data_IF_899090724959
#
_entry.id   IF_899090724959
#
_cell.length_a   1.000
_cell.length_b   1.000
_cell.length_c   1.000
_cell.angle_alpha   90.00
_cell.angle_beta   90.00
_cell.angle_gamma   90.00
#
_symmetry.space_group_name_H-M   'P 1'
#
loop_
_entity.id
_entity.type
_entity.pdbx_description
1 polymer ?
#
# COMPACT_ATOMS: atom_id res chain seq x y z
N UNK A 1 -39.30 -61.66 11.75
CA UNK A 1 -37.77 -61.83 11.58
C UNK A 1 -37.00 -60.78 11.05
N UNK A 2 -35.51 -60.25 12.09
CA UNK A 2 -34.76 -61.17 12.89
C UNK A 2 -33.54 -59.93 12.86
N UNK A 3 -33.39 -60.23 14.00
CA UNK A 3 -31.91 -59.67 14.90
C UNK A 3 -31.73 -58.36 14.87
N UNK A 4 -30.85 -57.78 16.09
CA UNK A 4 -29.72 -56.55 16.41
C UNK A 4 -28.23 -57.09 16.24
N UNK A 5 -27.89 -55.85 16.15
CA UNK A 5 -26.06 -56.34 16.63
C UNK A 5 -25.40 -54.47 16.18
N UNK A 6 -25.42 -53.64 17.00
CA UNK A 6 -24.58 -53.31 17.92
C UNK A 6 -22.96 -53.53 17.75
N UNK A 7 -22.53 -52.52 17.25
CA UNK A 7 -20.91 -52.60 17.59
C UNK A 7 -20.51 -51.06 18.41
N UNK A 8 -19.65 -51.15 19.11
CA UNK A 8 -19.12 -50.02 20.24
C UNK A 8 -17.58 -49.57 19.91
N UNK A 9 -16.95 -48.88 19.85
CA UNK A 9 -15.83 -48.83 19.71
C UNK A 9 -15.26 -47.68 19.81
N UNK A 10 -15.20 -46.77 20.98
CA UNK A 10 -14.29 -47.25 21.92
C UNK A 10 -12.93 -47.55 22.14
N UNK A 11 -12.15 -46.79 22.05
CA UNK A 11 -10.40 -46.73 22.63
C UNK A 11 -10.04 -45.38 22.44
N UNK A 12 -9.53 -44.55 22.93
CA UNK A 12 -8.30 -44.29 24.23
C UNK A 12 -7.37 -43.96 23.07
N UNK A 13 -6.68 -42.58 23.45
CA UNK A 13 -5.90 -41.97 24.23
C UNK A 13 -4.51 -42.21 23.85
N UNK A 14 -3.94 -40.93 23.53
CA UNK A 14 -2.93 -40.72 23.66
C UNK A 14 -2.31 -39.02 23.74
N UNK A 15 -2.16 -38.89 24.92
CA UNK A 15 -1.61 -37.19 25.17
C UNK A 15 -0.30 -37.66 24.84
N UNK A 16 0.23 -36.42 24.26
CA UNK A 16 1.78 -35.87 24.03
C UNK A 16 1.60 -34.25 24.31
N UNK A 17 2.17 -33.79 25.03
CA UNK A 17 2.86 -32.47 25.85
C UNK A 17 4.04 -32.03 24.82
N UNK A 18 4.38 -31.05 24.25
CA UNK A 18 5.40 -30.38 24.02
C UNK A 18 5.19 -29.14 24.53
N UNK A 19 5.42 -28.25 25.35
CA UNK A 19 5.43 -26.87 25.41
C UNK A 19 6.54 -26.51 24.74
N UNK A 20 6.46 -25.03 23.27
CA UNK A 20 7.82 -24.52 23.32
C UNK A 20 7.31 -23.38 23.64
N UNK A 21 7.82 -22.71 24.54
CA UNK A 21 8.22 -21.56 25.23
C UNK A 21 9.36 -20.91 24.28
N UNK A 22 8.48 -20.09 23.22
CA UNK A 22 9.63 -19.20 22.40
C UNK A 22 9.45 -17.46 22.48
N UNK A 23 9.78 -17.29 24.11
CA UNK A 23 9.78 -16.17 24.09
C UNK A 23 11.20 -15.21 24.06
N UNK A 24 10.55 -14.39 22.14
CA UNK A 24 11.80 -13.72 21.39
C UNK A 24 11.76 -12.32 23.01
N UNK A 25 12.69 -12.22 23.41
CA UNK A 25 12.90 -11.59 24.68
C UNK A 25 13.36 -10.11 23.01
N UNK A 26 12.54 -9.47 22.68
CA UNK A 26 12.55 -8.45 22.09
C UNK A 26 12.91 -6.93 22.94
N UNK A 27 13.95 -7.03 23.32
CA UNK A 27 14.57 -5.38 23.71
C UNK A 27 13.98 -4.95 22.95
N UNK A 28 12.66 -4.31 22.47
CA UNK A 28 12.14 -2.62 21.69
C UNK A 28 12.32 -1.75 22.97
N UNK A 29 13.65 -0.59 22.71
CA UNK A 29 13.68 0.64 22.82
C UNK A 29 12.27 1.70 23.05
N UNK A 30 12.15 2.16 24.24
CA UNK A 30 10.87 2.64 24.01
C UNK A 30 10.91 3.72 23.08
N UNK A 31 10.15 3.92 22.12
CA UNK A 31 9.52 5.11 21.28
C UNK A 31 8.45 5.04 21.86
N UNK A 32 7.89 6.09 22.79
CA UNK A 32 6.82 6.72 23.16
C UNK A 32 6.10 6.74 21.63
N UNK A 33 4.62 5.94 21.45
CA UNK A 33 3.84 6.65 20.76
C UNK A 33 2.67 7.34 21.28
N UNK A 34 2.89 8.51 21.73
CA UNK A 34 2.07 9.58 21.94
C UNK A 34 1.50 9.83 20.45
N UNK A 35 -0.05 9.38 20.79
CA UNK A 35 -1.49 9.50 20.12
C UNK A 35 -1.94 11.16 20.25
N UNK A 36 -0.97 12.08 20.06
CA UNK A 36 -1.18 13.32 19.13
C UNK A 36 -2.28 13.64 18.81
N UNK A 37 -3.11 14.16 19.22
CA UNK A 37 -4.20 15.63 18.61
C UNK A 37 -3.88 15.78 17.31
N UNK A 38 -4.66 15.79 16.33
CA UNK A 38 -4.40 16.17 14.73
C UNK A 38 -5.20 17.85 15.50
N UNK A 39 -4.19 18.49 15.11
CA UNK A 39 -4.54 19.78 15.23
C UNK A 39 -3.58 20.39 14.14
N UNK A 40 -4.55 21.34 12.91
CA UNK A 40 -4.35 22.15 11.90
C UNK A 40 -2.79 21.61 10.94
N UNK A 41 -2.51 21.62 10.35
CA UNK A 41 -2.02 21.79 8.83
C UNK A 41 -0.67 22.13 9.24
N UNK A 42 0.46 21.66 9.69
CA UNK A 42 1.51 21.72 10.25
C UNK A 42 2.17 20.37 9.08
N UNK A 43 2.71 20.74 8.28
CA UNK A 43 3.05 19.34 7.77
C UNK A 43 4.48 18.94 8.45
N UNK A 44 4.80 17.65 8.70
CA UNK A 44 5.62 17.35 9.70
C UNK A 44 6.75 17.60 9.28
N UNK A 45 8.09 17.66 10.28
CA UNK A 45 8.96 18.26 9.98
C UNK A 45 9.76 17.06 8.53
N UNK A 46 10.50 17.24 7.69
CA UNK A 46 11.34 17.00 6.90
C UNK A 46 12.35 15.79 7.57
N UNK A 47 12.19 14.69 7.36
CA UNK A 47 13.48 13.68 7.80
C UNK A 47 14.27 14.04 7.86
N UNK A 48 15.27 14.06 8.39
CA UNK A 48 16.70 14.93 7.98
C UNK A 48 17.83 13.67 8.69
N UNK A 49 17.78 13.11 7.20
CA UNK A 49 19.06 11.98 7.58
C UNK A 49 20.67 12.35 7.13
N UNK A 50 21.07 12.57 7.89
CA UNK A 50 23.15 12.53 8.26
C UNK A 50 23.61 11.96 7.10
N UNK A 51 23.40 10.96 6.41
CA UNK A 51 23.78 10.31 5.46
C UNK A 51 22.68 10.05 4.29
N UNK A 52 23.83 9.71 2.98
CA UNK A 52 22.99 9.45 1.81
C UNK A 52 22.19 8.38 1.80
N UNK A 53 20.58 8.17 1.76
CA UNK A 53 19.79 7.62 2.13
C UNK A 53 19.62 7.06 0.43
N UNK A 54 20.05 6.13 -0.05
CA UNK A 54 19.75 5.59 -1.64
C UNK A 54 18.85 4.16 -1.19
N UNK A 55 17.69 4.47 -1.50
CA UNK A 55 16.89 3.66 -1.65
C UNK A 55 16.12 3.22 -0.26
N UNK A 56 16.24 3.94 0.91
CA UNK A 56 14.76 3.77 2.02
C UNK A 56 13.65 4.67 1.31
N UNK A 57 12.92 3.28 1.59
CA UNK A 57 11.79 3.90 1.35
C UNK A 57 10.47 4.37 2.53
N UNK A 58 10.45 6.08 2.36
CA UNK A 58 9.88 6.05 3.36
C UNK A 58 8.23 6.68 3.81
N UNK A 59 7.62 6.06 2.66
CA UNK A 59 6.29 6.52 2.84
C UNK A 59 5.57 5.29 1.54
N UNK A 60 4.33 4.88 1.34
CA UNK A 60 3.69 3.99 0.66
C UNK A 60 2.22 4.54 0.92
N UNK A 61 1.88 3.54 -0.45
CA UNK A 61 0.41 4.22 -0.69
C UNK A 61 -0.02 2.72 -1.56
N UNK A 62 -1.13 1.77 -0.77
CA UNK A 62 -1.42 0.95 -1.99
C UNK A 62 -3.58 1.45 -2.59
N UNK A 63 -3.58 1.99 -3.32
CA UNK A 63 -4.73 2.45 -4.27
C UNK A 63 -5.72 1.52 -4.58
N UNK A 64 -6.72 1.26 -4.81
CA UNK A 64 -7.46 0.55 -5.54
C UNK A 64 -8.05 1.04 -6.73
N UNK A 65 -8.75 0.18 -7.65
CA UNK A 65 -8.82 1.22 -8.58
C UNK A 65 -9.86 2.33 -8.96
N UNK A 66 -10.63 1.91 -7.91
CA UNK A 66 -11.90 2.98 -8.01
C UNK A 66 -11.36 4.08 -6.86
N UNK A 67 -10.04 4.82 -6.84
CA UNK A 67 -9.67 5.49 -5.85
C UNK A 67 -9.30 5.47 -4.08
N UNK A 68 -10.06 4.65 -3.80
CA UNK A 68 -10.19 4.34 -2.36
C UNK A 68 -8.44 3.95 -1.51
N UNK A 69 -8.16 3.91 -0.46
CA UNK A 69 -6.98 3.73 -0.08
C UNK A 69 -7.01 2.54 0.78
N UNK A 70 -6.60 1.46 0.31
CA UNK A 70 -6.20 -0.03 0.59
C UNK A 70 -5.24 0.35 1.64
N UNK A 71 -4.01 0.49 1.82
CA UNK A 71 -2.95 0.18 2.89
C UNK A 71 -2.02 2.06 2.75
N UNK A 72 -2.03 2.74 3.88
CA UNK A 72 -1.13 3.65 3.86
C UNK A 72 -0.12 3.75 4.89
N UNK A 73 1.38 3.99 4.77
CA UNK A 73 1.97 4.58 5.66
C UNK A 73 2.43 5.74 5.35
N UNK A 74 2.26 6.77 5.68
CA UNK A 74 2.81 7.98 5.97
C UNK A 74 2.20 8.94 5.02
N UNK A 75 1.02 8.18 4.33
CA UNK A 75 0.18 9.02 3.30
C UNK A 75 -0.79 9.81 3.92
N UNK A 76 -1.64 10.53 3.25
CA UNK A 76 -2.63 11.42 3.57
C UNK A 76 -4.01 10.80 3.05
N UNK A 77 -5.25 10.01 3.57
CA UNK A 77 -5.87 9.14 2.66
C UNK A 77 -6.93 10.36 2.33
N UNK A 78 -7.26 11.38 2.99
CA UNK A 78 -8.05 12.64 2.67
C UNK A 78 -7.61 13.27 1.03
N UNK A 79 -6.41 13.23 1.11
CA UNK A 79 -6.24 13.94 0.04
C UNK A 79 -5.87 12.89 -1.13
N UNK A 80 -6.17 11.84 -0.51
CA UNK A 80 -5.76 10.77 -1.82
C UNK A 80 -6.93 10.18 -2.48
N UNK A 81 -6.94 10.94 -3.79
CA UNK A 81 -8.37 10.86 -4.26
C UNK A 81 -8.31 10.05 -6.08
N UNK A 82 -9.25 9.36 -6.72
CA UNK A 82 -9.36 9.53 -8.31
C UNK A 82 -9.66 10.82 -8.43
N UNK A 83 -9.01 11.41 -9.55
CA UNK A 83 -9.51 12.51 -10.64
C UNK A 83 -10.37 12.26 -11.94
N UNK A 84 -9.92 11.16 -12.25
CA UNK A 84 -10.66 10.62 -13.67
C UNK A 84 -10.01 8.91 -13.55
N UNK A 85 -10.73 8.43 -14.75
CA UNK A 85 -10.08 7.39 -15.98
C UNK A 85 -9.18 7.49 -15.87
N UNK A 86 -8.46 6.14 -14.62
CA UNK A 86 -6.48 6.55 -15.06
C UNK A 86 -5.89 7.59 -14.19
N UNK A 87 -6.38 8.46 -13.82
CA UNK A 87 -6.13 9.82 -13.35
C UNK A 87 -6.08 9.98 -11.58
N UNK A 88 -5.03 9.89 -10.82
CA UNK A 88 -5.58 9.66 -9.54
C UNK A 88 -4.17 10.75 -9.12
N UNK A 89 -5.15 11.25 -8.05
CA UNK A 89 -3.74 12.01 -6.85
C UNK A 89 -3.88 10.89 -5.59
N UNK A 90 -2.25 11.10 -4.94
CA UNK A 90 -1.75 10.62 -3.89
C UNK A 90 -1.00 11.48 -3.00
N UNK A 91 -1.73 12.09 -2.20
CA UNK A 91 -1.54 12.45 -0.91
C UNK A 91 -0.45 12.37 0.11
N UNK A 92 0.59 12.89 0.92
CA UNK A 92 1.63 12.32 1.77
C UNK A 92 0.94 13.44 2.99
N UNK A 93 1.96 13.02 4.17
CA UNK A 93 2.09 14.22 5.33
C UNK A 93 3.13 15.04 5.24
N UNK A 94 3.86 15.19 4.09
CA UNK A 94 4.93 15.41 4.02
C UNK A 94 5.57 15.42 2.56
N UNK A 95 6.22 17.03 2.25
CA UNK A 95 7.09 17.04 0.64
C UNK A 95 7.32 15.74 0.17
N UNK A 96 6.98 15.60 -0.82
CA UNK A 96 7.31 14.19 -1.98
C UNK A 96 7.98 14.73 -3.21
N UNK A 97 7.79 16.29 -3.43
CA UNK A 97 8.64 16.66 -4.78
C UNK A 97 9.62 15.74 -5.36
N UNK A 98 10.18 15.55 -6.74
CA UNK A 98 11.08 14.90 -7.19
C UNK A 98 11.95 16.07 -7.29
N UNK A 99 11.83 17.74 -7.05
CA UNK A 99 12.83 18.61 -7.53
C UNK A 99 13.61 18.63 -6.36
N UNK A 100 13.15 18.08 -5.00
CA UNK A 100 13.96 17.98 -3.58
C UNK A 100 14.39 16.89 -3.55
N UNK A 101 14.56 15.99 -4.13
CA UNK A 101 15.87 14.55 -4.18
C UNK A 101 14.57 12.91 -4.16
N UNK A 102 12.92 13.23 -3.84
CA UNK A 102 12.30 12.24 -3.57
C UNK A 102 12.12 11.39 -4.97
N UNK A 103 12.58 10.16 -4.83
CA UNK A 103 12.32 9.12 -5.71
C UNK A 103 11.04 8.47 -5.95
N UNK A 104 10.40 8.08 -6.84
CA UNK A 104 9.14 8.28 -7.08
C UNK A 104 8.42 6.52 -7.81
N UNK A 105 8.32 5.51 -7.22
CA UNK A 105 8.06 4.92 -8.70
C UNK A 105 6.37 3.92 -7.73
N UNK A 106 5.83 3.90 -9.12
CA UNK A 106 4.66 2.72 -9.03
C UNK A 106 4.54 1.80 -9.65
N UNK A 107 4.15 0.69 -9.04
CA UNK A 107 4.20 -0.98 -9.62
C UNK A 107 2.52 -1.12 -9.32
N UNK A 108 1.77 -1.65 -10.58
CA UNK A 108 0.80 -1.81 -10.73
C UNK A 108 0.27 -2.95 -10.12
N UNK A 109 -0.77 -3.36 -9.41
CA UNK A 109 -1.68 -4.35 -9.23
C UNK A 109 -1.83 -5.40 -10.16
N UNK A 110 -1.40 -6.64 -9.93
CA UNK A 110 -1.73 -7.42 -11.02
C UNK A 110 -2.71 -8.85 -11.01
N UNK A 111 -3.33 -8.41 -8.92
CA UNK A 111 -3.93 -9.58 -9.20
C UNK A 111 -5.50 -9.75 -8.80
N UNK A 112 -5.92 -9.08 -10.35
CA UNK A 112 -7.07 -9.46 -10.84
C UNK A 112 -8.06 -8.32 -10.38
N UNK A 113 -7.43 -6.89 -9.48
CA UNK A 113 -8.40 -5.79 -9.86
C UNK A 113 -7.79 -4.94 -10.61
N UNK A 114 -8.56 -4.61 -11.97
CA UNK A 114 -8.21 -3.82 -12.92
C UNK A 114 -7.63 -3.88 -14.05
N UNK A 115 -7.13 -2.91 -14.75
CA UNK A 115 -7.08 -3.45 -16.21
C UNK A 115 -5.75 -4.47 -16.67
N UNK A 116 -5.51 -5.41 -17.17
CA UNK A 116 -4.37 -6.58 -17.49
C UNK A 116 -3.54 -5.34 -18.16
N UNK A 117 -2.54 -5.40 -18.04
CA UNK A 117 -0.97 -4.92 -18.48
C UNK A 117 -1.03 -2.93 -18.66
N UNK A 118 -1.68 -2.82 -17.27
CA UNK A 118 -1.69 -1.02 -16.98
C UNK A 118 -0.18 -1.15 -16.44
N UNK A 119 0.12 0.26 -17.14
CA UNK A 119 1.32 0.56 -16.57
C UNK A 119 0.87 2.31 -15.88
N UNK A 120 1.38 3.03 -15.27
CA UNK A 120 1.73 4.39 -14.55
C UNK A 120 2.56 5.20 -14.85
N UNK A 121 2.36 6.40 -14.52
CA UNK A 121 3.91 7.38 -14.93
C UNK A 121 3.03 8.28 -13.30
N UNK A 122 4.14 8.65 -12.86
CA UNK A 122 4.43 9.69 -11.39
C UNK A 122 4.68 11.34 -12.03
N UNK A 123 3.97 12.13 -11.25
CA UNK A 123 4.25 13.41 -11.85
C UNK A 123 3.90 14.12 -10.46
N UNK A 124 4.81 15.81 -10.52
CA UNK A 124 4.49 16.64 -9.27
C UNK A 124 3.23 17.20 -9.66
N UNK A 125 2.10 17.02 -8.33
CA UNK A 125 1.38 18.36 -8.62
C UNK A 125 1.52 19.30 -8.24
N UNK A 126 1.17 20.37 -9.25
CA UNK A 126 1.40 22.19 -9.72
C UNK A 126 0.94 22.31 -8.28
N UNK A 127 1.46 22.96 -7.66
CA UNK A 127 1.23 23.77 -6.57
C UNK A 127 0.70 23.12 -4.92
N UNK A 128 1.08 21.86 -5.02
CA UNK A 128 0.43 20.67 -4.00
C UNK A 128 2.17 20.28 -3.93
N UNK A 129 3.06 20.28 -2.81
CA UNK A 129 4.51 19.79 -2.40
C UNK A 129 4.40 18.52 -1.95
N UNK A 130 2.94 17.86 -1.39
CA UNK A 130 2.90 16.84 -0.89
C UNK A 130 1.73 15.80 -1.49
N UNK A 131 1.71 16.32 -2.90
CA UNK A 131 0.58 15.58 -3.58
C UNK A 131 1.75 14.88 -4.96
N UNK A 132 1.38 13.34 -5.13
CA UNK A 132 1.72 12.59 -6.65
C UNK A 132 0.64 12.70 -7.23
N UNK A 133 0.75 13.29 -8.97
CA UNK A 133 -0.18 12.53 -9.50
C UNK A 133 0.02 10.77 -10.31
N UNK A 134 -0.65 10.64 -10.41
CA UNK A 134 -0.79 9.12 -11.00
C UNK A 134 -1.65 9.19 -12.41
N UNK A 135 -0.89 8.85 -13.48
CA UNK A 135 -1.66 9.06 -14.97
C UNK A 135 -1.64 7.00 -15.13
N UNK A 136 -2.45 6.50 -15.21
CA UNK A 136 -2.71 4.94 -15.80
C UNK A 136 -2.99 4.81 -16.72
N UNK A 137 -2.64 3.96 -17.62
CA UNK A 137 -2.73 3.92 -18.69
C UNK A 137 -2.86 2.05 -19.27
N UNK A 138 -3.32 1.43 -20.60
CA UNK A 138 -2.89 -0.17 -20.98
C UNK A 138 -2.94 0.31 -22.54
N UNK A 139 -2.29 -0.94 -22.98
CA UNK A 139 -2.81 -1.28 -24.78
C UNK A 139 -3.98 -0.97 -25.07
N UNK A 140 -5.07 0.34 -26.01
CA UNK A 140 -5.91 -0.12 -26.24
C UNK A 140 -6.63 -1.22 -26.75
N UNK A 141 -8.02 -1.32 -26.47
CA UNK A 141 -8.61 -2.20 -27.14
C UNK A 141 -8.84 -2.28 -28.88
N UNK A 142 -9.48 -2.77 -28.91
CA UNK A 142 -9.96 -3.06 -30.37
C UNK A 142 -10.55 -1.58 -31.38
N UNK A 143 -9.71 -1.27 -32.40
CA UNK A 143 -9.82 -0.12 -32.91
C UNK A 143 -9.07 0.97 -32.66
N UNK A 144 -8.30 0.38 -31.59
CA UNK A 144 -7.50 1.94 -30.96
C UNK A 144 -5.81 2.30 -31.87
N UNK A 145 -6.06 1.42 -32.60
CA UNK A 145 -5.14 1.73 -33.82
C UNK A 145 -3.24 1.61 -33.08
N UNK A 146 -3.57 0.66 -31.93
CA UNK A 146 -2.04 0.97 -31.09
C UNK A 146 -1.54 2.09 -29.80
N UNK A 147 -3.29 3.05 -30.25
CA UNK A 147 -3.07 3.76 -29.02
C UNK A 147 -3.22 3.05 -27.58
N UNK A 148 -2.73 3.99 -26.62
CA UNK A 148 -2.46 3.92 -24.95
C UNK A 148 -4.27 4.03 -25.07
N UNK A 149 -4.78 3.77 -24.23
CA UNK A 149 -6.24 4.34 -22.94
C UNK A 149 -5.75 4.17 -21.38
N UNK A 150 -6.24 5.62 -21.16
CA UNK A 150 -6.32 5.72 -20.15
C UNK A 150 -6.96 4.62 -19.21
N UNK A 151 -6.64 3.84 -17.55
CA UNK A 151 -7.75 3.05 -17.26
C UNK A 151 -7.45 2.94 -16.14
N UNK A 152 -8.31 2.41 -15.09
CA UNK A 152 -8.71 2.22 -14.11
C UNK A 152 -7.81 1.51 -13.33
N UNK A 153 -6.49 1.47 -12.54
CA UNK A 153 -5.95 0.45 -12.01
C UNK A 153 -5.66 0.46 -10.43
N UNK A 154 -5.38 -0.97 -9.68
CA UNK A 154 -5.10 -0.60 -8.27
C UNK A 154 -3.44 -0.53 -8.45
N UNK A 155 -2.99 -0.42 -7.65
CA UNK A 155 -1.27 0.13 -7.81
C UNK A 155 -0.40 0.54 -6.20
N UNK A 156 0.55 -0.15 -6.23
CA UNK A 156 1.29 0.47 -4.93
C UNK A 156 2.55 1.77 -5.64
N UNK A 157 2.34 2.54 -4.70
CA UNK A 157 3.25 3.79 -4.49
C UNK A 157 3.97 3.57 -3.82
N UNK A 158 5.03 4.13 -3.82
CA UNK A 158 6.63 4.13 -3.26
C UNK A 158 7.22 5.33 -3.13
N UNK A 159 7.64 6.08 -1.91
CA UNK A 159 8.33 7.47 -2.10
C UNK A 159 9.22 7.25 -1.17
N UNK A 160 11.01 6.82 -2.05
CA UNK A 160 11.77 7.13 -1.13
C UNK A 160 12.70 8.36 -1.18
N UNK A 161 13.95 8.20 -0.32
CA UNK A 161 15.15 9.72 -1.00
C UNK A 161 16.55 8.94 -0.66
#
# INVERSE_FOLDING_TARGET
MKYVSNLRALFCGLVLTCALNAQSTQSATNTSHTNGEMTSNALSPAIVLSEPSRGVVFKTAAINSNGTVATCFRCNPAGTVRLGVGEYQVSFNENVEAAVGFSRWVQVDTLTTGSANAWCTTADRLGVANAIFVSCQAPGGPGSMGNSKAVDTSFFLFVAR
#
